data_IF_005020012271
#
_entry.id   IF_005020012271
#
_cell.length_a   1.000
_cell.length_b   1.000
_cell.length_c   1.000
_cell.angle_alpha   90.00
_cell.angle_beta   90.00
_cell.angle_gamma   90.00
#
_symmetry.space_group_name_H-M   'P 1'
#
loop_
_entity.id
_entity.type
_entity.pdbx_description
1 polymer ?
#
# COMPACT_ATOMS: atom_id res chain seq x y z
N UNK A 1 -42.18 -0.14 5.55
CA UNK A 1 -41.30 0.40 5.05
C UNK A 1 -40.73 0.57 6.52
N UNK A 2 -39.63 -0.10 7.15
CA UNK A 2 -38.99 0.08 8.12
C UNK A 2 -37.56 0.83 7.97
N UNK A 3 -37.44 1.86 8.33
CA UNK A 3 -35.82 2.48 8.32
C UNK A 3 -35.09 1.64 8.82
N UNK A 4 -34.42 0.92 8.19
CA UNK A 4 -33.14 0.79 9.09
C UNK A 4 -32.57 1.65 10.32
N UNK A 5 -32.53 2.15 11.13
CA UNK A 5 -31.24 2.99 12.31
C UNK A 5 -30.78 2.62 11.76
N UNK A 6 -29.62 3.01 10.98
CA UNK A 6 -28.59 2.68 10.43
C UNK A 6 -27.53 3.56 11.43
N UNK A 7 -27.07 2.66 12.44
CA UNK A 7 -25.91 3.32 13.69
C UNK A 7 -24.96 3.49 13.02
N UNK A 8 -24.44 4.68 13.46
CA UNK A 8 -22.93 4.70 12.83
C UNK A 8 -21.86 4.20 12.94
N UNK A 9 -21.42 3.90 11.85
CA UNK A 9 -20.24 3.04 11.53
C UNK A 9 -18.71 3.69 11.21
N UNK A 10 -17.81 3.34 12.00
CA UNK A 10 -16.41 4.27 11.65
C UNK A 10 -16.46 4.16 10.61
N UNK A 11 -15.03 5.06 9.94
CA UNK A 11 -14.74 4.92 8.51
C UNK A 11 -13.84 3.54 8.23
N UNK A 12 -14.18 2.46 7.69
CA UNK A 12 -13.37 1.37 7.47
C UNK A 12 -12.28 1.57 6.44
N UNK A 13 -11.15 1.23 6.08
CA UNK A 13 -10.37 1.24 4.75
C UNK A 13 -10.94 0.70 3.08
N UNK A 14 -11.87 0.26 3.67
CA UNK A 14 -12.64 -0.64 2.00
C UNK A 14 -13.65 0.39 1.51
N UNK A 15 -14.30 0.95 2.96
CA UNK A 15 -15.21 2.13 2.41
C UNK A 15 -14.67 3.09 1.49
N UNK A 16 -13.25 3.66 1.88
CA UNK A 16 -12.39 4.47 1.63
C UNK A 16 -12.24 4.11 0.21
N UNK A 17 -11.30 2.93 -0.19
CA UNK A 17 -11.50 2.24 -1.72
C UNK A 17 -12.30 2.86 -2.37
N UNK A 18 -13.29 1.64 -2.10
CA UNK A 18 -15.11 2.26 -3.07
C UNK A 18 -15.06 3.50 -3.61
N UNK A 19 -15.21 3.92 -2.30
CA UNK A 19 -15.36 5.65 -2.84
C UNK A 19 -13.98 6.17 -3.53
N UNK A 20 -13.07 6.19 -3.40
CA UNK A 20 -11.98 6.32 -4.66
C UNK A 20 -12.00 6.16 -5.86
N UNK A 21 -12.01 4.67 -6.18
CA UNK A 21 -12.71 3.75 -7.20
C UNK A 21 -14.01 4.47 -8.21
N UNK A 22 -14.90 4.72 -7.19
CA UNK A 22 -16.13 5.16 -7.87
C UNK A 22 -15.40 6.88 -8.21
N UNK A 23 -15.20 7.63 -7.97
CA UNK A 23 -15.04 8.86 -7.90
C UNK A 23 -13.96 8.88 -8.60
N UNK A 24 -12.86 8.15 -8.86
CA UNK A 24 -11.78 8.16 -9.77
C UNK A 24 -12.44 7.84 -11.44
N UNK A 25 -12.94 6.93 -11.36
CA UNK A 25 -14.21 7.10 -12.47
C UNK A 25 -14.34 8.30 -13.65
N UNK A 26 -14.37 9.25 -12.66
CA UNK A 26 -14.74 10.74 -13.20
C UNK A 26 -14.08 11.51 -13.25
N UNK A 27 -13.17 11.35 -12.60
CA UNK A 27 -11.85 12.59 -11.90
C UNK A 27 -10.41 11.50 -11.84
N UNK A 28 -9.24 12.77 -12.55
CA UNK A 28 -7.95 11.60 -12.05
C UNK A 28 -7.60 12.03 -11.10
N UNK A 29 -7.92 12.93 -10.27
CA UNK A 29 -7.71 12.61 -8.90
C UNK A 29 -9.02 13.02 -7.87
N UNK A 30 -8.53 12.68 -6.72
CA UNK A 30 -9.62 12.78 -5.77
C UNK A 30 -9.35 13.30 -3.65
N UNK A 31 -9.96 14.86 -4.25
CA UNK A 31 -10.15 15.26 -2.74
C UNK A 31 -10.45 14.54 -1.54
N UNK A 32 -9.34 14.56 -0.43
CA UNK A 32 -10.34 14.27 1.03
C UNK A 32 -11.58 15.04 1.34
N UNK A 33 -11.95 16.37 1.15
CA UNK A 33 -13.06 16.65 0.43
C UNK A 33 -14.48 15.84 -0.05
N UNK A 34 -14.18 15.73 -1.14
CA UNK A 34 -15.08 14.77 -2.39
C UNK A 34 -14.96 13.65 -1.63
N UNK A 35 -14.16 12.99 -0.72
CA UNK A 35 -14.07 11.25 -0.51
C UNK A 35 -15.22 11.77 0.64
N UNK A 36 -15.02 12.64 1.51
CA UNK A 36 -15.86 12.65 3.22
C UNK A 36 -17.17 12.80 2.46
N UNK A 37 -17.71 14.03 1.30
CA UNK A 37 -18.89 14.01 0.95
C UNK A 37 -19.74 12.51 0.53
N UNK A 38 -18.98 12.11 -0.32
CA UNK A 38 -19.35 11.04 -0.74
C UNK A 38 -19.44 9.63 0.03
N UNK A 39 -18.37 9.79 1.09
CA UNK A 39 -19.17 8.62 2.33
C UNK A 39 -19.89 9.22 3.15
N UNK A 40 -20.99 10.15 3.30
CA UNK A 40 -21.75 10.99 3.83
C UNK A 40 -23.05 10.28 3.10
N UNK A 41 -23.02 11.18 1.60
CA UNK A 41 -23.80 10.02 0.75
C UNK A 41 -23.89 8.80 0.66
N UNK A 42 -22.88 7.65 0.71
CA UNK A 42 -23.39 6.85 0.05
C UNK A 42 -23.42 5.70 1.32
N UNK A 43 -23.21 5.83 2.97
CA UNK A 43 -22.70 5.36 3.89
C UNK A 43 -22.89 5.77 5.00
N UNK A 44 -23.75 4.76 5.95
CA UNK A 44 -24.30 5.59 7.36
C UNK A 44 -22.88 5.74 8.07
N UNK A 45 -22.01 6.75 7.82
CA UNK A 45 -21.21 7.25 8.84
C UNK A 45 -21.76 8.81 9.61
N UNK A 46 -21.41 8.64 10.89
CA UNK A 46 -21.43 9.71 11.71
C UNK A 46 -21.16 11.22 10.76
N UNK A 47 -22.25 12.12 11.46
CA UNK A 47 -22.54 13.40 10.49
C UNK A 47 -21.58 14.75 10.83
N UNK A 48 -21.01 14.17 11.96
CA UNK A 48 -20.24 15.43 12.91
C UNK A 48 -19.05 15.56 11.84
N UNK A 49 -19.20 16.58 10.99
CA UNK A 49 -18.34 16.75 9.72
C UNK A 49 -16.84 17.02 10.86
N UNK A 50 -16.48 17.39 11.44
CA UNK A 50 -15.26 17.58 12.36
C UNK A 50 -14.38 16.25 12.89
N UNK A 51 -15.47 15.48 13.57
CA UNK A 51 -15.01 14.16 13.77
C UNK A 51 -14.50 13.39 12.52
N UNK A 52 -15.88 13.26 11.51
CA UNK A 52 -15.35 12.44 10.14
C UNK A 52 -14.33 12.74 9.60
N UNK A 53 -13.60 14.47 9.46
CA UNK A 53 -12.38 14.56 8.84
C UNK A 53 -11.38 14.01 9.65
N UNK A 54 -11.52 14.05 10.83
CA UNK A 54 -10.16 14.22 11.77
C UNK A 54 -10.21 12.11 11.27
N UNK A 55 -10.98 11.22 11.69
CA UNK A 55 -10.99 9.42 11.06
C UNK A 55 -10.51 9.35 9.84
N UNK A 56 -11.69 10.27 8.80
CA UNK A 56 -11.08 10.09 7.46
C UNK A 56 -9.71 10.47 7.10
N UNK A 57 -9.06 11.28 7.91
CA UNK A 57 -7.03 11.68 7.56
C UNK A 57 -6.69 10.45 8.10
N UNK A 58 -6.98 9.97 9.39
CA UNK A 58 -6.33 8.62 10.18
C UNK A 58 -6.09 7.10 8.75
N UNK A 59 -7.70 7.32 8.49
CA UNK A 59 -8.14 6.44 7.54
C UNK A 59 -7.09 6.43 6.05
N UNK A 60 -6.86 7.89 5.47
CA UNK A 60 -6.42 8.11 4.30
C UNK A 60 -4.96 7.91 4.40
N UNK A 61 -4.23 8.48 5.57
CA UNK A 61 -3.21 7.95 6.00
C UNK A 61 -2.50 6.95 5.78
N UNK A 62 -3.34 5.80 6.90
CA UNK A 62 -3.09 4.21 6.48
C UNK A 62 -2.96 3.57 5.55
N UNK A 63 -4.38 4.35 4.77
CA UNK A 63 -4.33 3.68 2.98
C UNK A 63 -3.21 3.79 2.52
N UNK A 64 -2.24 5.06 2.59
CA UNK A 64 -1.33 5.44 2.06
C UNK A 64 -0.03 4.82 2.09
N UNK A 65 -0.08 4.59 3.56
CA UNK A 65 0.90 3.62 4.22
C UNK A 65 1.16 2.06 3.37
N UNK A 66 0.17 1.78 3.69
CA UNK A 66 0.14 -0.31 3.38
C UNK A 66 0.01 0.05 1.27
N UNK A 67 0.11 1.64 1.19
CA UNK A 67 0.12 1.40 -0.71
C UNK A 67 -1.30 0.97 -1.23
N UNK A 68 -2.38 0.98 -0.55
CA UNK A 68 -3.66 1.06 -0.80
C UNK A 68 -4.16 2.66 -1.87
N UNK A 69 -3.28 3.50 -1.28
CA UNK A 69 -3.89 5.35 -1.95
C UNK A 69 -2.71 5.22 -2.39
N UNK A 70 -2.37 6.56 -3.42
CA UNK A 70 -1.33 6.93 -3.27
C UNK A 70 -1.93 8.51 -3.10
N UNK A 71 -0.86 9.31 -2.56
CA UNK A 71 -0.85 11.09 -2.27
C UNK A 71 -0.09 11.36 -3.88
N UNK A 72 -0.98 12.44 -3.94
CA UNK A 72 -0.48 13.97 -4.76
C UNK A 72 0.29 14.99 -3.85
N UNK A 73 0.63 16.36 -4.44
CA UNK A 73 0.94 16.99 -3.68
C UNK A 73 -0.13 18.07 -3.25
N UNK A 74 -1.47 17.92 -3.54
CA UNK A 74 -2.36 18.77 -3.05
C UNK A 74 -3.68 17.87 -1.99
N UNK A 75 -2.94 16.98 -1.44
CA UNK A 75 -4.45 16.20 -0.40
C UNK A 75 -5.26 16.02 -1.43
N UNK A 76 -4.83 14.90 -2.67
CA UNK A 76 -5.63 14.37 -3.71
C UNK A 76 -4.73 13.05 -3.51
N UNK A 77 -5.88 12.26 -3.83
CA UNK A 77 -5.60 10.13 -4.15
C UNK A 77 -6.47 10.33 -4.98
N UNK A 78 -5.32 9.06 -5.02
CA UNK A 78 -5.55 8.14 -6.53
C UNK A 78 -5.56 6.48 -5.85
N UNK A 79 -6.18 5.55 -6.76
CA UNK A 79 -5.67 3.82 -6.62
C UNK A 79 -4.56 3.74 -6.33
N UNK A 80 -3.53 3.52 -5.60
CA UNK A 80 -2.07 3.09 -5.98
C UNK A 80 -2.15 1.91 -7.13
N UNK A 81 -1.09 2.19 -7.57
CA UNK A 81 -0.50 1.13 -8.66
C UNK A 81 0.37 -0.09 -8.03
N UNK A 82 -0.09 -0.48 -8.88
CA UNK A 82 0.81 -1.84 -8.67
C UNK A 82 2.59 -1.90 -8.00
N UNK A 83 3.11 -0.90 -8.83
CA UNK A 83 4.36 -0.62 -8.42
C UNK A 83 4.23 0.06 -7.25
N UNK A 84 3.68 0.87 -6.73
CA UNK A 84 3.71 1.58 -5.66
C UNK A 84 3.25 0.95 -4.21
N UNK A 85 1.94 -0.31 -4.65
CA UNK A 85 1.78 -1.39 -4.00
C UNK A 85 3.07 -2.36 -3.70
N UNK A 86 3.84 -2.81 -4.70
CA UNK A 86 5.10 -3.96 -4.41
C UNK A 86 6.16 -3.08 -3.58
N UNK A 87 6.31 -1.63 -4.01
CA UNK A 87 7.45 -0.67 -2.62
C UNK A 87 6.55 -0.38 -1.70
N UNK A 88 5.36 -0.01 -1.71
CA UNK A 88 5.19 0.26 0.01
C UNK A 88 4.22 -0.88 0.39
N UNK A 89 4.52 -2.05 0.14
CA UNK A 89 3.74 -2.91 0.73
C UNK A 89 4.15 -3.41 2.01
N UNK A 90 3.77 -3.18 3.27
CA UNK A 90 3.72 -3.08 4.57
C UNK A 90 2.43 -3.71 5.39
N UNK A 91 2.54 -4.72 5.24
CA UNK A 91 1.56 -5.99 6.36
C UNK A 91 1.18 -4.86 7.35
N UNK A 92 0.01 -5.08 7.26
CA UNK A 92 -0.99 -4.09 8.83
C UNK A 92 0.05 -4.17 10.35
N UNK A 93 1.03 -5.31 10.06
CA UNK A 93 1.78 -5.76 11.23
C UNK A 93 2.59 -4.33 11.44
N UNK A 94 3.54 -4.43 9.85
CA UNK A 94 4.21 -3.72 10.23
C UNK A 94 4.33 -2.03 9.91
N UNK A 95 3.11 -1.71 9.46
CA UNK A 95 2.37 -0.35 9.49
C UNK A 95 1.97 -0.01 11.09
N UNK A 96 1.44 -0.79 12.11
CA UNK A 96 1.12 -0.39 13.03
C UNK A 96 2.78 -0.59 14.55
N UNK A 97 3.71 -1.24 13.94
CA UNK A 97 5.01 -0.93 14.57
C UNK A 97 5.48 0.55 14.06
N UNK A 98 5.48 0.76 13.10
CA UNK A 98 5.97 1.96 12.54
C UNK A 98 5.61 3.20 13.13
N UNK A 99 3.94 3.22 13.63
CA UNK A 99 3.00 4.04 14.08
C UNK A 99 3.59 4.09 15.57
N UNK A 100 3.61 2.77 16.44
CA UNK A 100 3.89 3.11 17.77
C UNK A 100 4.94 3.27 17.73
N UNK A 101 5.94 2.97 16.91
CA UNK A 101 7.30 3.19 17.98
C UNK A 101 8.14 5.20 17.18
N UNK A 102 6.81 5.64 16.28
CA UNK A 102 6.72 6.92 16.11
C UNK A 102 6.60 7.88 17.05
N UNK A 103 5.16 7.45 17.77
CA UNK A 103 4.92 7.95 18.88
C UNK A 103 5.81 7.89 20.43
N UNK A 104 6.79 6.99 20.24
CA UNK A 104 7.46 7.05 21.67
C UNK A 104 8.85 6.74 20.90
N UNK A 105 9.44 7.87 21.20
CA UNK A 105 11.05 8.11 20.44
C UNK A 105 12.02 7.51 21.30
N UNK A 106 12.77 6.30 21.35
CA UNK A 106 13.94 5.96 21.68
C UNK A 106 13.44 4.37 21.93
N UNK A 107 12.56 3.91 21.11
CA UNK A 107 12.91 2.37 21.46
C UNK A 107 12.78 1.91 19.16
N UNK A 108 14.08 2.48 19.24
CA UNK A 108 13.94 1.90 17.95
C UNK A 108 14.02 0.41 17.70
N UNK A 109 13.41 -0.13 17.10
CA UNK A 109 13.85 -1.73 16.29
C UNK A 109 14.93 -1.64 16.00
N UNK A 110 15.91 -2.47 16.62
CA UNK A 110 17.22 -3.18 15.25
C UNK A 110 16.92 -3.91 14.25
N UNK A 111 17.32 -3.21 13.35
CA UNK A 111 17.33 -3.70 12.13
C UNK A 111 17.33 -5.10 12.15
N UNK A 112 16.55 -6.04 11.50
CA UNK A 112 16.72 -8.18 11.11
C UNK A 112 17.73 -7.78 11.23
N UNK A 113 18.69 -8.93 11.19
CA UNK A 113 20.03 -9.53 10.96
C UNK A 113 20.29 -9.17 9.55
N UNK A 114 20.77 -8.60 8.87
CA UNK A 114 21.00 -9.12 6.96
C UNK A 114 21.91 -10.23 7.34
N UNK A 115 21.26 -11.31 7.06
CA UNK A 115 22.32 -12.95 6.35
C UNK A 115 22.85 -12.66 5.51
N UNK A 116 24.68 -12.24 6.00
CA UNK A 116 25.39 -12.28 5.12
C UNK A 116 25.58 -13.13 3.99
N UNK A 117 25.01 -12.60 2.88
CA UNK A 117 25.33 -13.39 1.58
C UNK A 117 27.15 -14.26 1.82
N UNK A 118 27.08 -15.32 2.23
CA UNK A 118 28.21 -15.74 1.59
C UNK A 118 28.69 -16.24 0.27
N UNK A 119 29.91 -15.79 0.06
CA UNK A 119 30.39 -15.24 -1.18
C UNK A 119 30.96 -16.60 -1.75
N UNK A 120 30.09 -17.64 -2.26
CA UNK A 120 31.30 -18.67 -2.85
C UNK A 120 31.85 -18.21 -3.82
N UNK A 121 33.31 -18.70 -3.58
CA UNK A 121 34.92 -18.17 -4.28
C UNK A 121 34.36 -19.76 -5.24
N UNK A 122 34.18 -19.12 -6.64
CA UNK A 122 33.99 -20.30 -7.52
C UNK A 122 35.56 -19.87 -8.22
N UNK A 123 36.45 -20.90 -7.27
CA UNK A 123 37.80 -20.79 -7.68
C UNK A 123 37.85 -21.75 -9.32
N UNK A 124 38.49 -21.42 -10.15
CA UNK A 124 39.09 -21.96 -11.31
C UNK A 124 38.83 -23.60 -11.56
N UNK A 125 38.66 -23.85 -12.35
CA UNK A 125 38.97 -25.38 -13.23
C UNK A 125 38.46 -25.09 -14.48
N UNK A 126 39.89 -23.91 -15.29
CA UNK A 126 40.33 -24.88 -16.73
C UNK A 126 40.38 -26.00 -16.19
N UNK A 127 39.60 -26.94 -16.92
CA UNK A 127 40.09 -28.13 -17.39
C UNK A 127 39.73 -28.35 -18.78
N UNK A 128 40.83 -27.75 -19.73
CA UNK A 128 41.40 -28.26 -20.82
C UNK A 128 40.51 -29.54 -21.43
N UNK A 129 39.47 -29.37 -22.49
CA UNK A 129 39.26 -30.38 -22.96
C UNK A 129 38.29 -30.00 -24.56
N UNK A 130 39.45 -29.61 -25.27
CA UNK A 130 39.20 -29.58 -26.73
C UNK A 130 38.52 -31.12 -27.04
N UNK A 131 37.08 -31.11 -27.02
CA UNK A 131 36.89 -32.08 -28.33
C UNK A 131 35.70 -31.68 -28.47
N UNK A 132 35.50 -30.82 -29.72
CA UNK A 132 34.22 -30.91 -30.85
C UNK A 132 34.66 -31.38 -32.18
N UNK A 133 34.46 -32.42 -32.34
CA UNK A 133 34.84 -33.38 -33.05
C UNK A 133 33.77 -33.04 -34.18
N UNK A 134 34.36 -32.85 -35.16
CA UNK A 134 33.63 -32.93 -36.63
C UNK A 134 32.83 -33.52 -37.00
N UNK A 135 31.57 -33.53 -37.58
CA UNK A 135 30.77 -35.01 -38.09
C UNK A 135 29.89 -34.13 -39.27
N UNK A 136 30.03 -34.30 -40.33
CA UNK A 136 30.14 -33.98 -41.78
C UNK A 136 28.42 -34.88 -41.84
N UNK A 137 27.43 -33.39 -41.98
CA UNK A 137 26.58 -33.57 -42.48
C UNK A 137 26.62 -33.54 -44.42
N UNK A 138 26.96 -34.89 -44.76
CA UNK A 138 26.75 -35.20 -46.06
C UNK A 138 25.66 -35.55 -46.66
N UNK A 139 25.01 -35.09 -47.63
CA UNK A 139 23.79 -35.43 -48.66
C UNK A 139 22.59 -36.29 -48.35
#
# INVERSE_FOLDING_TARGET
MKRNERKSTCISLEMVRRSVEELQMRRAGVSAKMIAEHLVRRFPVEKDITLLRKELKEVLDHAVSIGMLSRSEMDTYCLGTFRQKASNYKTDLSSFWERYYKRRPGRRLKPPPRKKVEKKNYENYYSDSSDFSDSDFSD
#
